data_IF_406746705541
#
_entry.id   IF_406746705541
#
_cell.length_a   1.000
_cell.length_b   1.000
_cell.length_c   1.000
_cell.angle_alpha   90.00
_cell.angle_beta   90.00
_cell.angle_gamma   90.00
#
_symmetry.space_group_name_H-M   'P 1'
#
loop_
_entity.id
_entity.type
_entity.pdbx_description
1 polymer ?
#
# COMPACT_ATOMS: atom_id res chain seq x y z
N UNK A 1 -19.18 -5.45 -25.11
CA UNK A 1 -18.66 -4.08 -23.84
C UNK A 1 -17.60 -2.95 -24.58
N UNK A 2 -17.65 -2.07 -24.62
CA UNK A 2 -16.39 -1.49 -24.99
C UNK A 2 -15.90 -1.18 -23.63
N UNK A 3 -14.33 -0.45 -23.33
CA UNK A 3 -13.07 -0.22 -22.61
C UNK A 3 -14.13 0.85 -21.85
N UNK A 4 -14.80 1.63 -22.60
CA UNK A 4 -15.28 3.28 -22.10
C UNK A 4 -16.14 3.18 -21.09
N UNK A 5 -16.94 1.95 -21.30
CA UNK A 5 -18.54 1.44 -20.20
C UNK A 5 -18.17 0.75 -19.27
N UNK A 6 -16.59 0.55 -18.86
CA UNK A 6 -16.14 0.17 -17.33
C UNK A 6 -16.20 1.69 -16.65
N UNK A 7 -16.92 1.92 -15.27
CA UNK A 7 -16.94 2.97 -14.62
C UNK A 7 -15.27 3.29 -14.39
N UNK A 8 -14.78 4.42 -14.68
CA UNK A 8 -13.15 4.47 -14.00
C UNK A 8 -13.74 5.08 -12.56
N UNK A 9 -13.91 4.13 -11.88
CA UNK A 9 -13.71 3.57 -10.74
C UNK A 9 -12.92 4.56 -9.54
N UNK A 10 -11.73 4.56 -10.24
CA UNK A 10 -10.71 6.07 -9.93
C UNK A 10 -10.99 7.40 -9.83
N UNK A 11 -11.57 7.96 -11.11
CA UNK A 11 -11.90 8.44 -11.13
C UNK A 11 -12.96 9.59 -10.70
N UNK A 12 -13.62 8.89 -9.82
CA UNK A 12 -15.00 8.78 -9.22
C UNK A 12 -14.09 9.02 -8.08
N UNK A 13 -13.13 8.06 -7.01
CA UNK A 13 -12.67 8.62 -5.56
C UNK A 13 -11.80 9.11 -5.98
N UNK A 14 -11.32 9.67 -7.26
CA UNK A 14 -10.25 11.07 -7.08
C UNK A 14 -11.12 12.60 -6.51
N UNK A 15 -12.20 12.56 -7.64
CA UNK A 15 -13.70 13.54 -7.09
C UNK A 15 -14.17 13.71 -5.82
N UNK A 16 -14.37 12.62 -5.10
CA UNK A 16 -14.25 12.82 -3.37
C UNK A 16 -13.11 13.33 -2.93
N UNK A 17 -11.75 12.58 -2.80
CA UNK A 17 -10.80 13.47 -2.62
C UNK A 17 -10.59 14.76 -2.42
N UNK A 18 -10.33 15.24 -4.08
CA UNK A 18 -10.49 16.65 -4.43
C UNK A 18 -11.71 17.63 -3.54
N UNK A 19 -12.95 17.07 -3.43
CA UNK A 19 -13.72 17.83 -2.76
C UNK A 19 -13.26 17.78 -0.99
N UNK A 20 -12.94 17.00 -0.54
CA UNK A 20 -12.15 17.00 1.21
C UNK A 20 -11.58 18.06 1.09
N UNK A 21 -10.15 17.87 -0.09
CA UNK A 21 -8.89 18.66 0.23
C UNK A 21 -9.16 20.48 0.28
N UNK A 22 -10.09 20.50 -0.97
CA UNK A 22 -10.96 21.80 -0.91
C UNK A 22 -11.06 22.53 0.49
N UNK A 23 -12.46 21.72 1.05
CA UNK A 23 -12.02 22.25 2.70
C UNK A 23 -11.83 21.10 3.95
N UNK A 24 -10.95 21.00 4.25
CA UNK A 24 -10.82 19.29 4.95
C UNK A 24 -11.28 19.27 6.20
N UNK A 25 -11.90 20.60 6.57
CA UNK A 25 -12.45 20.83 7.93
C UNK A 25 -13.93 20.17 7.65
N UNK A 26 -14.26 19.65 6.91
CA UNK A 26 -15.46 19.49 6.27
C UNK A 26 -15.52 17.74 6.09
N UNK A 27 -15.53 17.05 6.95
CA UNK A 27 -15.37 15.24 7.23
C UNK A 27 -16.78 15.01 7.24
N UNK A 28 -17.64 15.83 8.04
CA UNK A 28 -18.88 15.53 8.41
C UNK A 28 -19.50 15.76 6.59
N UNK A 29 -19.52 16.87 5.96
CA UNK A 29 -20.33 16.95 4.86
C UNK A 29 -19.56 15.60 3.77
N UNK A 30 -18.26 15.33 3.76
CA UNK A 30 -17.83 13.99 2.42
C UNK A 30 -18.56 12.98 3.07
N UNK A 31 -18.47 12.67 4.58
CA UNK A 31 -18.97 11.39 4.85
C UNK A 31 -19.97 10.48 3.98
N UNK A 32 -21.19 11.09 3.87
CA UNK A 32 -22.24 10.47 2.92
C UNK A 32 -21.83 10.23 1.85
N UNK A 33 -21.30 11.12 0.87
CA UNK A 33 -20.68 11.20 -0.22
C UNK A 33 -19.52 9.41 -0.27
N UNK A 34 -18.74 9.75 0.48
CA UNK A 34 -18.27 8.22 0.70
C UNK A 34 -19.03 6.93 1.16
N UNK A 35 -20.34 7.14 1.95
CA UNK A 35 -21.04 5.90 2.00
C UNK A 35 -21.86 5.45 0.65
N UNK A 36 -22.58 7.44 -0.42
CA UNK A 36 -22.94 6.57 -1.43
C UNK A 36 -22.17 5.81 -2.49
N UNK A 37 -20.78 6.31 -2.26
CA UNK A 37 -19.40 5.86 -3.13
C UNK A 37 -19.43 3.70 -2.70
N UNK A 38 -19.84 3.81 -1.53
CA UNK A 38 -19.05 2.14 -1.13
C UNK A 38 -20.52 1.89 -1.06
N UNK A 39 -21.88 2.36 -1.02
CA UNK A 39 -22.97 1.46 -1.50
C UNK A 39 -22.66 0.94 -2.80
N UNK A 40 -22.05 1.33 -4.17
CA UNK A 40 -21.79 1.00 -5.42
C UNK A 40 -20.67 0.18 -4.94
N UNK A 41 -19.67 0.43 -4.34
CA UNK A 41 -18.24 -0.58 -4.43
C UNK A 41 -17.49 -0.65 -2.63
N UNK A 42 -18.59 -1.71 -2.25
CA UNK A 42 -18.50 -1.98 -1.33
C UNK A 42 -16.85 -2.58 -0.58
N UNK A 43 -15.77 -2.81 -1.64
CA UNK A 43 -14.78 -3.64 -1.78
C UNK A 43 -13.71 -3.00 -1.76
N UNK A 44 -14.11 -1.54 -2.46
CA UNK A 44 -12.90 -0.97 -2.57
C UNK A 44 -12.11 -0.20 -1.46
N UNK A 45 -11.00 -0.75 -1.09
CA UNK A 45 -10.25 -0.25 0.29
C UNK A 45 -9.95 0.96 -0.06
N UNK A 46 -9.33 1.48 -0.82
CA UNK A 46 -9.31 2.68 -0.29
C UNK A 46 -10.32 4.32 -0.16
N UNK A 47 -11.17 3.50 -0.31
CA UNK A 47 -12.52 4.55 0.13
C UNK A 47 -12.98 4.16 1.81
N UNK A 48 -12.68 2.64 1.70
CA UNK A 48 -12.62 2.03 3.71
C UNK A 48 -12.24 3.18 4.45
N UNK A 49 -10.54 3.18 3.80
CA UNK A 49 -9.97 3.86 4.61
C UNK A 49 -9.90 5.36 4.66
N UNK A 50 -10.21 5.73 3.68
CA UNK A 50 -11.02 7.31 3.40
C UNK A 50 -11.56 7.55 4.73
N UNK A 51 -13.03 6.84 4.40
CA UNK A 51 -14.08 6.80 5.65
C UNK A 51 -13.56 6.47 6.86
N UNK A 52 -12.73 5.53 7.37
CA UNK A 52 -11.79 5.82 8.67
C UNK A 52 -11.07 6.77 8.64
N UNK A 53 -10.74 7.55 8.07
CA UNK A 53 -10.20 8.73 8.35
C UNK A 53 -11.24 9.98 8.76
N UNK A 54 -12.13 10.40 7.31
CA UNK A 54 -13.31 10.85 8.09
C UNK A 54 -14.03 11.01 9.20
N UNK A 55 -13.96 9.86 10.15
CA UNK A 55 -14.83 9.36 11.15
C UNK A 55 -13.33 10.03 12.06
N UNK A 56 -12.38 9.41 12.04
CA UNK A 56 -11.29 9.53 12.87
C UNK A 56 -11.24 11.01 13.11
N UNK A 57 -11.45 12.18 12.03
CA UNK A 57 -11.58 14.03 12.04
C UNK A 57 -13.08 13.94 12.93
N UNK A 58 -13.72 13.54 12.74
CA UNK A 58 -14.92 13.89 13.82
C UNK A 58 -14.75 13.03 15.09
N UNK A 59 -14.00 12.33 15.58
CA UNK A 59 -13.80 11.55 16.66
C UNK A 59 -14.68 10.38 16.74
N UNK A 60 -15.33 9.76 15.63
CA UNK A 60 -15.99 8.47 15.80
C UNK A 60 -15.16 7.01 15.37
N UNK A 61 -13.84 7.19 16.50
CA UNK A 61 -12.86 6.32 16.30
C UNK A 61 -13.38 4.97 16.53
N UNK A 62 -14.31 4.44 16.98
CA UNK A 62 -14.65 2.96 16.81
C UNK A 62 -15.16 2.59 15.63
N UNK A 63 -15.88 3.44 14.99
CA UNK A 63 -16.37 3.42 13.17
C UNK A 63 -15.32 2.81 12.58
N UNK A 64 -14.48 4.05 12.54
CA UNK A 64 -13.03 4.55 11.62
C UNK A 64 -12.23 2.40 11.95
N UNK A 65 -11.82 2.13 13.64
CA UNK A 65 -11.45 0.58 13.32
C UNK A 65 -12.44 -0.13 12.77
N UNK A 66 -13.72 -0.14 12.69
CA UNK A 66 -14.43 -0.98 11.66
C UNK A 66 -14.04 -1.16 10.33
N UNK A 67 -14.05 0.56 10.25
CA UNK A 67 -13.43 0.41 8.33
C UNK A 67 -12.40 0.27 7.91
N UNK A 68 -11.15 0.09 8.85
CA UNK A 68 -10.25 -0.01 8.92
C UNK A 68 -9.96 -1.64 8.95
N UNK A 69 -10.73 -1.92 9.84
CA UNK A 69 -10.56 -3.71 9.90
C UNK A 69 -11.72 -4.34 8.71
N UNK A 70 -12.55 -3.88 8.02
CA UNK A 70 -12.90 -4.29 6.59
C UNK A 70 -12.07 -4.03 5.50
N UNK A 71 -11.20 -3.52 5.71
CA UNK A 71 -9.95 -2.80 4.02
C UNK A 71 -9.11 -3.97 4.21
N UNK A 72 -8.99 -3.77 6.00
CA UNK A 72 -8.10 -5.34 6.38
C UNK A 72 -8.07 -6.21 5.73
N UNK A 73 -9.57 -6.65 5.87
CA UNK A 73 -10.27 -8.31 5.45
C UNK A 73 -9.88 -8.38 3.84
N UNK A 74 -10.22 -7.12 2.81
CA UNK A 74 -10.32 -7.19 1.73
C UNK A 74 -8.77 -7.16 1.40
N UNK A 75 -8.17 -6.42 1.47
CA UNK A 75 -6.18 -6.05 1.63
C UNK A 75 -5.83 -6.18 2.83
N UNK A 76 -4.82 -7.54 2.76
CA UNK A 76 -4.38 -7.67 4.11
C UNK A 76 -2.84 -6.91 3.55
N UNK A 77 -2.36 -6.36 2.67
CA UNK A 77 -1.58 -5.43 2.50
C UNK A 77 -1.12 -4.34 2.60
N UNK A 78 -2.32 -3.29 2.69
CA UNK A 78 -2.65 -2.29 2.38
C UNK A 78 -2.22 -1.69 4.19
N UNK A 79 -1.02 -0.78 3.89
CA UNK A 79 -0.22 -0.70 4.86
C UNK A 79 -0.88 0.74 5.39
N UNK A 80 -1.06 1.74 4.88
CA UNK A 80 -2.42 2.86 4.92
C UNK A 80 -3.03 2.66 6.36
N UNK A 81 -3.89 2.00 6.08
CA UNK A 81 -4.50 1.55 7.37
C UNK A 81 -4.55 1.55 8.73
N UNK A 82 -2.99 0.54 8.43
CA UNK A 82 -2.08 0.56 9.72
C UNK A 82 -2.08 1.52 10.78
N UNK A 83 -1.35 2.32 10.01
CA UNK A 83 -0.74 3.71 10.53
C UNK A 83 -2.01 4.30 11.10
N UNK A 84 -3.00 4.51 10.54
CA UNK A 84 -4.04 5.01 11.10
C UNK A 84 -5.11 4.14 12.26
N UNK A 85 -4.54 3.05 12.11
CA UNK A 85 -5.01 1.98 13.59
C UNK A 85 -4.59 2.68 14.45
N UNK A 86 -3.41 2.47 14.54
CA UNK A 86 -2.12 3.28 15.48
C UNK A 86 -2.61 4.47 16.06
N UNK A 87 -2.76 5.37 14.93
CA UNK A 87 -2.93 6.53 15.71
C UNK A 87 -4.38 6.62 16.43
N UNK A 88 -5.45 5.73 16.28
CA UNK A 88 -6.54 5.61 17.13
C UNK A 88 -6.32 4.88 18.56
N UNK A 89 -5.73 4.06 18.91
CA UNK A 89 -4.77 4.02 19.80
C UNK A 89 -4.06 4.91 20.62
N UNK A 90 -3.25 5.78 20.13
CA UNK A 90 -2.45 6.87 20.48
C UNK A 90 -3.41 7.75 20.86
N UNK A 91 -4.36 7.82 20.45
CA UNK A 91 -5.85 8.93 20.68
C UNK A 91 -6.03 8.60 21.55
N UNK A 92 -6.54 7.52 22.25
CA UNK A 92 -7.06 6.35 23.09
C UNK A 92 -6.05 6.78 24.37
N UNK A 93 -5.03 6.99 24.13
CA UNK A 93 -3.92 7.31 25.42
C UNK A 93 -3.43 5.32 25.69
N UNK A 94 -3.18 4.78 24.35
CA UNK A 94 -2.85 3.41 24.35
C UNK A 94 -1.65 3.25 23.52
N UNK A 95 -0.51 3.30 23.87
CA UNK A 95 0.89 3.75 23.37
C UNK A 95 1.25 2.07 22.98
N UNK A 96 1.42 1.10 23.82
CA UNK A 96 1.92 -0.03 23.64
C UNK A 96 1.39 -1.05 22.65
N UNK A 97 -0.76 -0.51 22.50
CA UNK A 97 -1.41 -1.36 21.46
C UNK A 97 -1.24 -0.69 19.70
N UNK A 98 -0.87 0.83 20.00
CA UNK A 98 -0.53 1.83 18.53
C UNK A 98 0.78 0.77 18.64
N UNK A 99 2.03 0.79 19.12
CA UNK A 99 3.29 -0.27 18.82
C UNK A 99 3.30 -1.19 18.47
N UNK A 100 2.66 -2.16 18.81
CA UNK A 100 2.10 -3.35 18.39
C UNK A 100 2.06 -2.89 16.56
N UNK A 101 0.95 -2.22 16.69
CA UNK A 101 0.20 -2.24 15.53
C UNK A 101 1.26 -1.48 14.14
N UNK A 102 2.19 -0.48 14.58
CA UNK A 102 3.24 -0.45 13.98
C UNK A 102 4.31 -1.24 13.57
N UNK A 103 4.74 -2.02 14.41
CA UNK A 103 5.51 -3.36 14.54
C UNK A 103 5.14 -4.35 13.66
N UNK A 104 3.61 -5.04 13.11
CA UNK A 104 2.96 -5.74 12.54
C UNK A 104 2.92 -5.01 11.74
N UNK A 105 2.69 -3.98 10.99
CA UNK A 105 2.56 -3.09 9.64
C UNK A 105 3.97 -3.06 9.25
N UNK A 106 5.01 -2.80 10.27
CA UNK A 106 6.23 -3.12 9.31
C UNK A 106 6.57 -4.96 8.69
N UNK A 107 6.50 -5.53 9.96
CA UNK A 107 6.54 -7.32 9.56
C UNK A 107 5.49 -7.52 8.32
N UNK A 108 4.87 -7.28 8.01
CA UNK A 108 3.80 -7.03 6.48
C UNK A 108 4.50 -6.45 5.67
N UNK A 109 4.82 -5.10 5.51
CA UNK A 109 5.41 -4.87 4.48
C UNK A 109 6.74 -5.33 4.11
N UNK A 110 7.70 -5.92 5.31
CA UNK A 110 8.99 -6.48 4.89
C UNK A 110 8.86 -8.03 4.31
N UNK A 111 7.21 -8.50 4.72
CA UNK A 111 7.21 -9.96 4.15
C UNK A 111 6.47 -9.48 2.52
N UNK A 112 5.73 -8.53 2.24
CA UNK A 112 5.15 -8.53 1.20
C UNK A 112 6.38 -8.03 0.05
N UNK A 113 7.78 -7.25 0.59
CA UNK A 113 8.65 -7.00 -0.11
C UNK A 113 9.23 -8.29 -0.18
N UNK A 114 9.85 -9.50 0.42
CA UNK A 114 10.33 -10.63 0.27
C UNK A 114 9.74 -11.20 -0.52
N UNK A 115 8.02 -11.47 -0.73
CA UNK A 115 7.71 -12.38 -1.46
C UNK A 115 7.71 -11.68 -3.19
N UNK A 116 7.61 -10.71 -2.96
CA UNK A 116 7.66 -10.07 -4.41
C UNK A 116 8.43 -9.90 -4.97
N UNK A 117 10.14 -9.98 -4.24
CA UNK A 117 11.61 -10.36 -4.77
C UNK A 117 11.49 -11.83 -5.09
N UNK A 118 11.44 -12.74 -4.01
CA UNK A 118 11.04 -14.72 -4.69
C UNK A 118 10.37 -14.61 -5.80
N UNK A 119 9.27 -13.53 -5.85
CA UNK A 119 8.41 -14.12 -7.19
C UNK A 119 9.20 -13.73 -8.20
N UNK A 120 9.49 -12.53 -8.64
CA UNK A 120 10.59 -12.09 -9.44
C UNK A 120 11.66 -13.09 -9.52
N UNK A 121 12.41 -13.23 -8.08
CA UNK A 121 13.61 -14.05 -8.35
C UNK A 121 13.45 -16.09 -9.37
N UNK A 122 11.99 -16.35 -9.34
CA UNK A 122 11.57 -17.70 -9.81
C UNK A 122 11.69 -17.57 -11.52
N UNK A 123 11.90 -16.12 -12.04
CA UNK A 123 11.47 -15.98 -13.86
C UNK A 123 13.41 -15.86 -13.63
N UNK A 124 14.27 -16.30 -12.40
CA UNK A 124 16.10 -15.84 -13.14
C UNK A 124 16.52 -16.98 -12.98
N UNK A 125 17.99 -17.19 -13.53
CA UNK A 125 18.87 -18.35 -13.57
C UNK A 125 19.26 -18.36 -12.14
N UNK A 126 19.91 -19.56 -11.43
CA UNK A 126 20.73 -19.53 -10.15
C UNK A 126 21.76 -18.70 -9.72
N UNK A 127 22.40 -18.26 -10.60
CA UNK A 127 23.63 -16.83 -10.78
C UNK A 127 22.56 -15.36 -9.91
N UNK A 128 21.65 -15.37 -11.29
CA UNK A 128 21.19 -13.94 -11.00
C UNK A 128 20.30 -14.29 -10.07
N UNK A 129 19.56 -15.12 -9.25
CA UNK A 129 19.16 -15.52 -8.43
C UNK A 129 19.91 -15.10 -6.92
N UNK A 130 21.20 -15.48 -6.60
CA UNK A 130 22.10 -14.97 -5.83
C UNK A 130 22.49 -13.55 -5.47
N UNK A 131 22.60 -12.99 -6.97
CA UNK A 131 23.14 -11.66 -7.23
C UNK A 131 21.93 -10.95 -6.87
N UNK A 132 20.81 -10.80 -7.09
CA UNK A 132 19.53 -9.87 -6.65
C UNK A 132 19.36 -10.31 -5.45
N UNK A 133 19.34 -11.23 -4.77
CA UNK A 133 19.10 -11.26 -3.28
C UNK A 133 19.98 -10.80 -2.49
N UNK A 134 21.20 -10.70 -2.82
CA UNK A 134 22.24 -9.86 -2.12
C UNK A 134 22.24 -8.42 -1.88
N UNK A 135 21.67 -8.12 -3.37
CA UNK A 135 21.76 -6.61 -3.91
C UNK A 135 20.23 -5.63 -3.14
N UNK A 136 19.63 -6.61 -3.20
CA UNK A 136 18.72 -6.45 -2.06
C UNK A 136 18.56 -6.39 -0.80
N UNK A 137 19.11 -6.74 -0.06
CA UNK A 137 19.14 -7.25 1.50
C UNK A 137 20.09 -5.87 1.74
N UNK A 138 21.62 -5.82 0.91
CA UNK A 138 22.41 -4.50 0.88
C UNK A 138 21.53 -3.45 0.87
N UNK A 139 20.59 -2.67 -0.39
CA UNK A 139 19.61 -1.68 -0.14
C UNK A 139 19.26 -2.03 0.78
N UNK A 140 18.27 -2.96 1.71
CA UNK A 140 17.53 -2.37 2.05
C UNK A 140 18.17 -2.21 4.07
N UNK A 141 19.06 -2.52 3.99
CA UNK A 141 19.92 -2.71 5.37
C UNK A 141 20.54 -1.16 5.12
N UNK A 142 20.76 -0.38 4.32
CA UNK A 142 21.27 0.43 3.89
C UNK A 142 20.02 1.74 3.77
N UNK A 143 18.58 1.65 3.61
CA UNK A 143 18.19 2.31 4.07
C UNK A 143 17.13 2.21 5.56
N UNK A 144 17.24 1.07 6.20
CA UNK A 144 17.07 0.78 7.21
C UNK A 144 17.31 1.49 8.38
N UNK A 145 19.22 1.85 8.12
CA UNK A 145 20.07 2.45 8.86
C UNK A 145 20.05 4.32 8.74
N UNK A 146 19.30 4.53 8.35
CA UNK A 146 18.73 5.98 7.71
C UNK A 146 20.45 6.48 6.50
N UNK A 147 21.28 5.94 6.15
CA UNK A 147 21.77 6.40 5.11
C UNK A 147 21.00 6.28 3.71
N UNK A 148 20.47 7.40 3.39
CA UNK A 148 19.66 8.34 2.52
C UNK A 148 20.20 8.19 0.98
N UNK A 149 21.04 6.98 0.62
CA UNK A 149 21.26 7.38 -0.42
C UNK A 149 20.70 6.72 -1.85
N UNK A 150 20.01 7.55 -2.48
CA UNK A 150 19.09 6.44 -3.24
C UNK A 150 20.03 5.53 -4.25
N UNK A 151 21.04 6.12 -4.84
CA UNK A 151 22.43 5.29 -5.29
C UNK A 151 22.13 3.86 -5.37
N UNK A 152 21.83 3.78 -4.07
CA UNK A 152 21.69 1.97 -3.96
C UNK A 152 20.41 1.54 -4.78
N UNK A 153 19.17 1.88 -4.34
CA UNK A 153 18.28 1.69 -5.07
C UNK A 153 18.50 1.99 -6.92
N UNK A 154 18.86 2.66 -7.17
CA UNK A 154 19.32 2.63 -8.97
C UNK A 154 20.21 1.81 -9.10
N UNK A 155 21.13 1.69 -8.30
CA UNK A 155 21.88 0.59 -8.82
C UNK A 155 21.00 -1.29 -9.25
N UNK A 156 20.38 -1.20 -8.17
CA UNK A 156 19.55 -2.27 -7.76
C UNK A 156 18.13 -2.42 -8.83
N UNK A 157 17.70 -1.08 -8.96
CA UNK A 157 17.14 -1.19 -10.74
C UNK A 157 17.39 -1.01 -11.79
N UNK A 158 18.63 -0.39 -11.62
CA UNK A 158 19.71 -0.99 -12.89
C UNK A 158 19.51 -2.35 -13.14
N UNK A 159 20.40 -2.99 -12.40
CA UNK A 159 20.26 -5.02 -12.28
C UNK A 159 19.20 -5.61 -12.64
N UNK A 160 18.25 -5.16 -11.82
CA UNK A 160 17.02 -5.60 -12.59
C UNK A 160 16.16 -5.34 -13.73
N UNK A 161 16.71 -4.28 -14.29
CA UNK A 161 16.53 -3.83 -15.79
C UNK A 161 17.20 -4.60 -16.79
N UNK A 162 18.75 -4.65 -16.42
CA UNK A 162 19.26 -5.50 -17.43
C UNK A 162 19.20 -6.75 -17.27
N UNK A 163 19.13 -7.41 -16.48
CA UNK A 163 18.59 -8.92 -16.35
C UNK A 163 16.83 -9.26 -17.09
N UNK A 164 16.12 -8.32 -16.33
CA UNK A 164 14.56 -8.55 -17.07
C UNK A 164 14.56 -8.34 -18.78
N UNK A 165 15.82 -7.36 -19.61
CA UNK A 165 15.99 -7.49 -20.52
C UNK A 165 16.81 -8.55 -21.33
N UNK A 166 17.65 -9.56 -20.67
CA UNK A 166 18.11 -11.01 -20.91
C UNK A 166 16.93 -11.48 -20.84
N UNK A 167 15.75 -11.61 -20.02
CA UNK A 167 14.72 -12.35 -20.54
C UNK A 167 14.10 -12.54 -21.34
N UNK A 168 13.33 -10.96 -21.59
CA UNK A 168 12.66 -10.94 -22.87
C UNK A 168 13.46 -11.51 -24.36
N UNK A 169 14.86 -11.17 -24.35
CA UNK A 169 15.62 -12.15 -25.73
C UNK A 169 15.43 -13.22 -25.63
N UNK A 170 15.66 -14.32 -24.35
CA UNK A 170 15.49 -15.75 -24.39
C UNK A 170 14.05 -16.45 -24.35
N UNK A 171 12.62 -15.32 -24.40
CA UNK A 171 11.57 -15.88 -24.55
C UNK A 171 11.34 -15.75 -25.90
N UNK A 172 12.06 -14.96 -26.78
CA UNK A 172 11.59 -14.47 -28.24
C UNK A 172 12.27 -15.55 -28.88
N UNK A 173 13.65 -16.35 -28.84
CA UNK A 173 14.14 -17.04 -29.49
C UNK A 173 13.59 -18.48 -29.21
N UNK A 174 12.24 -18.52 -28.48
CA UNK A 174 11.76 -19.89 -28.43
C UNK A 174 10.54 -20.15 -28.93
N UNK A 175 9.95 -19.05 -29.40
CA UNK A 175 8.38 -19.03 -30.39
C UNK A 175 9.14 -18.98 -32.10
#
# INVERSE_FOLDING_TARGET
MKISDVPNISAEMDRLYEKYFEDPANATAILPLVDDFLAKYPTYTEALVFKARMLMVIGRNGEALLCLKAAKKIDRWLLVGRFDEAEIYLKKNKPEEALEIYINAIKAYASELSDGIDEFLLSCNKESKSIIKRKTKEALKKYMTGEQDSAVFDDLLKTLKKKAKSLKHYMKDKD
#
